data_IF_050846846802
#
_entry.id   IF_050846846802
#
_cell.length_a   1.000
_cell.length_b   1.000
_cell.length_c   1.000
_cell.angle_alpha   90.00
_cell.angle_beta   90.00
_cell.angle_gamma   90.00
#
_symmetry.space_group_name_H-M   'P 1'
#
loop_
_entity.id
_entity.type
_entity.pdbx_description
1 polymer ?
#
# COMPACT_ATOMS: atom_id res chain seq x y z
N UNK A 1 14.43 -14.16 49.45
CA UNK A 1 14.82 -14.44 48.41
C UNK A 1 13.46 -15.14 47.36
N UNK A 2 12.10 -13.58 47.97
CA UNK A 2 10.71 -14.28 47.25
C UNK A 2 10.49 -13.02 47.24
N UNK A 3 10.61 -11.86 46.87
CA UNK A 3 10.06 -10.53 46.46
C UNK A 3 10.47 -10.42 45.37
N UNK A 4 11.72 -10.83 44.47
CA UNK A 4 11.91 -10.27 43.54
C UNK A 4 11.21 -11.04 41.89
N UNK A 5 11.14 -12.06 42.11
CA UNK A 5 9.90 -12.74 41.08
C UNK A 5 8.98 -12.29 40.69
N UNK A 6 8.45 -11.85 41.60
CA UNK A 6 6.94 -10.92 41.30
C UNK A 6 7.03 -9.86 40.52
N UNK A 7 8.09 -8.93 40.47
CA UNK A 7 8.18 -7.60 39.98
C UNK A 7 8.46 -7.95 38.17
N UNK A 8 9.00 -8.96 38.13
CA UNK A 8 9.49 -9.40 36.54
C UNK A 8 8.17 -10.18 35.98
N UNK A 9 7.17 -10.19 36.54
CA UNK A 9 5.69 -11.11 36.05
C UNK A 9 4.67 -10.08 35.51
N UNK A 10 4.86 -9.03 36.07
CA UNK A 10 4.24 -7.65 36.40
C UNK A 10 4.67 -6.85 34.83
N UNK A 11 5.70 -7.03 34.37
CA UNK A 11 5.90 -5.85 33.39
C UNK A 11 5.57 -6.42 32.13
N UNK A 12 5.33 -7.68 31.77
CA UNK A 12 4.65 -8.32 30.60
C UNK A 12 3.12 -8.68 30.63
N UNK A 13 2.35 -8.04 31.52
CA UNK A 13 1.18 -7.69 31.19
C UNK A 13 0.49 -6.36 30.95
N UNK A 14 1.30 -5.57 30.40
CA UNK A 14 0.83 -4.19 29.66
C UNK A 14 1.30 -3.47 28.68
N UNK A 15 0.87 -4.53 27.68
CA UNK A 15 1.00 -3.80 26.00
C UNK A 15 0.04 -4.08 25.11
N UNK A 16 -1.51 -4.16 25.56
CA UNK A 16 -2.74 -4.41 25.02
C UNK A 16 -2.58 -3.31 23.96
N UNK A 17 -2.20 -3.37 22.72
CA UNK A 17 -2.22 -3.16 21.50
C UNK A 17 -3.53 -2.62 21.13
N UNK A 18 -4.38 -1.60 21.27
CA UNK A 18 -6.18 -0.81 20.44
C UNK A 18 -5.92 -1.56 19.30
N UNK A 19 -6.75 -2.63 19.32
CA UNK A 19 -7.66 -3.06 18.58
C UNK A 19 -8.62 -2.24 17.96
N UNK A 20 -8.27 -1.94 16.58
CA UNK A 20 -9.09 -1.43 15.96
C UNK A 20 -10.36 -1.70 14.71
N UNK A 21 -11.31 -1.80 15.25
CA UNK A 21 -12.14 -2.18 14.74
C UNK A 21 -12.35 -2.67 13.03
N UNK A 22 -12.70 -3.91 12.41
CA UNK A 22 -12.51 -3.90 11.00
C UNK A 22 -13.39 -2.72 10.03
N UNK A 23 -12.89 -1.96 9.11
CA UNK A 23 -13.46 -1.61 8.01
C UNK A 23 -14.43 -2.54 6.92
N UNK A 24 -15.35 -2.25 7.13
CA UNK A 24 -15.78 -3.03 5.67
C UNK A 24 -15.01 -2.79 4.55
N UNK A 25 -15.23 -4.26 3.49
CA UNK A 25 -14.43 -4.12 2.58
C UNK A 25 -14.48 -3.09 1.25
N UNK A 26 -14.87 -1.76 1.99
CA UNK A 26 -15.11 -0.55 1.17
C UNK A 26 -13.55 -0.36 1.08
N UNK A 27 -12.64 0.06 0.03
CA UNK A 27 -11.72 1.26 -0.16
C UNK A 27 -11.39 2.30 0.52
N UNK A 28 -11.02 2.40 1.33
CA UNK A 28 -10.83 3.48 2.29
C UNK A 28 -9.78 4.61 1.36
N UNK A 29 -10.86 5.88 0.37
CA UNK A 29 -9.54 6.37 0.05
C UNK A 29 -8.74 6.85 0.57
N UNK A 30 -7.58 6.17 0.82
CA UNK A 30 -6.56 6.86 1.70
C UNK A 30 -5.99 8.18 0.79
N UNK A 31 -6.45 9.46 1.36
CA UNK A 31 -6.15 10.52 0.81
C UNK A 31 -4.89 10.54 1.53
N UNK A 32 -3.62 11.49 0.67
CA UNK A 32 -2.25 11.27 1.20
C UNK A 32 -2.55 12.43 2.08
N UNK A 33 -2.01 12.24 3.01
CA UNK A 33 -2.31 13.07 4.55
C UNK A 33 -2.01 14.57 4.02
N UNK A 34 -2.80 15.49 4.05
CA UNK A 34 -3.08 16.83 4.15
C UNK A 34 -2.12 17.76 4.93
N UNK A 35 -1.36 18.54 4.86
CA UNK A 35 -0.56 18.89 5.89
C UNK A 35 -1.28 20.21 6.71
N UNK A 36 -1.44 19.56 8.24
CA UNK A 36 -1.64 20.88 8.91
C UNK A 36 -0.52 20.50 9.89
N UNK A 37 0.48 21.34 9.84
CA UNK A 37 2.05 21.45 10.82
C UNK A 37 1.30 21.28 12.66
N UNK A 38 0.09 21.87 12.82
CA UNK A 38 0.12 22.01 14.13
C UNK A 38 -0.26 21.08 15.23
N UNK A 39 -0.69 19.63 14.46
CA UNK A 39 -1.08 18.34 15.37
C UNK A 39 -0.06 17.58 15.44
N UNK A 40 0.21 16.83 16.33
CA UNK A 40 1.12 15.90 16.63
C UNK A 40 1.40 14.41 15.72
N UNK A 41 1.43 14.76 14.55
CA UNK A 41 1.13 13.75 13.04
C UNK A 41 2.46 13.24 13.35
N UNK A 42 1.99 11.89 12.37
CA UNK A 42 3.13 11.00 12.27
C UNK A 42 3.01 10.84 11.03
N UNK A 43 4.48 11.08 10.35
CA UNK A 43 4.80 10.49 9.01
C UNK A 43 4.97 9.25 8.49
N UNK A 44 4.63 8.29 7.75
CA UNK A 44 4.59 6.59 7.80
C UNK A 44 5.61 6.52 6.37
N UNK A 45 6.28 6.01 5.98
CA UNK A 45 7.41 5.73 4.85
C UNK A 45 7.67 3.97 5.28
N UNK A 46 6.88 3.60 4.02
CA UNK A 46 6.59 2.21 3.54
C UNK A 46 7.85 1.73 2.41
N UNK A 47 8.66 0.97 3.03
CA UNK A 47 9.83 0.35 2.17
C UNK A 47 10.06 -1.14 1.92
N UNK A 48 9.20 -1.53 0.34
CA UNK A 48 9.47 -3.08 0.13
C UNK A 48 10.74 -3.35 0.31
N UNK A 49 10.91 -4.77 0.67
CA UNK A 49 12.05 -5.50 0.57
C UNK A 49 12.45 -6.97 -0.33
N UNK A 50 11.75 -6.68 -1.10
CA UNK A 50 11.17 -7.49 -2.39
C UNK A 50 10.31 -7.18 -3.51
N UNK A 51 10.51 -7.52 -4.92
CA UNK A 51 10.07 -7.32 -5.90
C UNK A 51 8.30 -7.26 -6.22
N UNK A 52 7.75 -8.22 -5.20
CA UNK A 52 6.12 -8.97 -5.37
C UNK A 52 5.67 -7.84 -4.00
N UNK A 53 6.61 -7.21 -3.17
CA UNK A 53 5.69 -6.36 -2.30
C UNK A 53 6.14 -4.89 -2.61
N UNK A 54 7.25 -4.87 -3.57
CA UNK A 54 7.25 -3.31 -4.50
C UNK A 54 6.07 -3.66 -5.74
N UNK A 55 5.63 -4.23 -6.26
CA UNK A 55 4.10 -4.43 -7.11
C UNK A 55 3.13 -3.99 -6.43
N UNK A 56 3.02 -4.78 -5.36
CA UNK A 56 1.52 -4.42 -4.52
C UNK A 56 1.19 -3.17 -4.10
N UNK A 57 2.33 -2.90 -4.09
CA UNK A 57 2.41 -1.14 -3.20
C UNK A 57 2.26 -0.10 -4.12
N UNK A 58 2.89 -0.22 -5.54
CA UNK A 58 2.92 0.04 -6.39
C UNK A 58 1.15 0.35 -7.25
N UNK A 59 0.29 -0.86 -7.07
CA UNK A 59 -0.83 -0.70 -7.29
C UNK A 59 -1.67 -0.40 -6.61
N UNK A 60 -1.67 -0.55 -5.26
CA UNK A 60 -2.17 0.00 -3.85
C UNK A 60 -2.25 1.51 -3.97
N UNK A 61 -1.11 1.78 -4.38
CA UNK A 61 -0.95 3.79 -4.86
C UNK A 61 -1.83 3.85 -5.50
N UNK A 62 -2.01 3.21 -6.99
CA UNK A 62 -2.38 3.49 -8.27
C UNK A 62 -4.21 3.26 -8.32
N UNK A 63 -4.47 2.60 -7.07
CA UNK A 63 -5.80 2.24 -7.06
C UNK A 63 -6.20 2.93 -6.10
N UNK A 64 -5.73 3.19 -5.25
CA UNK A 64 -6.42 4.59 -4.31
C UNK A 64 -6.64 5.95 -5.22
N UNK A 65 -5.71 6.18 -6.15
CA UNK A 65 -5.63 7.10 -7.18
C UNK A 65 -6.57 6.89 -7.67
N UNK A 66 -6.88 6.22 -8.27
CA UNK A 66 -7.91 5.79 -9.56
C UNK A 66 -9.59 6.11 -8.61
N UNK A 67 -9.60 5.80 -7.65
CA UNK A 67 -10.69 5.66 -6.39
C UNK A 67 -10.88 7.02 -6.43
N UNK A 68 -10.03 7.99 -5.62
CA UNK A 68 -9.69 9.07 -5.34
C UNK A 68 -10.24 10.12 -6.17
N UNK A 69 -9.44 10.35 -7.26
CA UNK A 69 -9.77 10.84 -8.56
C UNK A 69 -11.08 10.84 -9.49
N UNK A 70 -11.92 9.43 -9.36
CA UNK A 70 -13.27 9.13 -9.78
C UNK A 70 -14.16 10.15 -8.99
N UNK A 71 -14.03 10.45 -7.07
CA UNK A 71 -15.20 10.58 -6.43
C UNK A 71 -15.23 12.27 -6.61
N UNK A 72 -14.26 12.41 -7.55
CA UNK A 72 -14.37 14.41 -7.23
C UNK A 72 -15.28 14.87 -8.31
N UNK A 73 -15.68 13.94 -9.21
CA UNK A 73 -16.70 14.62 -10.42
C UNK A 73 -16.29 15.42 -11.37
N UNK A 74 -14.89 15.55 -10.74
CA UNK A 74 -14.59 16.72 -12.24
C UNK A 74 -13.84 16.44 -13.28
N UNK A 75 -14.09 17.03 -14.29
CA UNK A 75 -13.62 16.60 -15.69
C UNK A 75 -11.73 16.45 -15.59
N UNK A 76 -11.27 16.98 -14.75
CA UNK A 76 -9.86 17.04 -14.09
C UNK A 76 -9.33 15.75 -13.32
N UNK A 77 -10.42 15.46 -12.73
CA UNK A 77 -10.28 14.08 -11.85
C UNK A 77 -10.89 13.14 -12.47
N UNK A 78 -11.78 13.35 -13.57
CA UNK A 78 -12.04 12.01 -14.56
C UNK A 78 -10.37 11.48 -15.34
N UNK A 79 -9.88 12.32 -16.06
CA UNK A 79 -8.71 12.58 -16.37
C UNK A 79 -7.89 12.08 -15.59
N UNK A 80 -7.29 12.75 -14.56
CA UNK A 80 -6.67 12.06 -13.30
C UNK A 80 -6.85 10.46 -13.11
N UNK A 81 -8.00 10.15 -13.05
CA UNK A 81 -8.67 8.50 -12.60
C UNK A 81 -8.42 7.27 -13.94
N UNK A 82 -8.69 8.18 -15.57
CA UNK A 82 -7.83 7.50 -16.39
C UNK A 82 -6.54 6.84 -16.66
N UNK A 83 -5.65 8.34 -16.42
CA UNK A 83 -4.25 8.15 -16.16
C UNK A 83 -3.87 7.10 -15.28
N UNK A 84 -4.70 6.90 -14.17
CA UNK A 84 -4.35 5.65 -12.72
C UNK A 84 -4.87 4.54 -13.40
N UNK A 85 -6.21 4.46 -14.17
CA UNK A 85 -6.34 3.07 -14.53
C UNK A 85 -5.34 2.71 -15.86
N UNK A 86 -5.00 3.23 -16.54
CA UNK A 86 -3.94 3.18 -17.50
C UNK A 86 -2.63 2.46 -17.02
N UNK A 87 -2.21 3.44 -16.48
CA UNK A 87 -0.92 2.97 -15.13
C UNK A 87 -1.32 1.56 -14.41
N UNK A 88 -2.37 0.82 -13.76
CA UNK A 88 -3.17 -0.17 -13.38
C UNK A 88 -2.85 -1.32 -14.40
N UNK A 89 -3.23 -0.89 -15.61
CA UNK A 89 -3.09 -1.71 -16.40
C UNK A 89 -1.90 -2.39 -17.47
N UNK A 90 -1.00 -1.34 -16.90
CA UNK A 90 0.48 -1.60 -17.41
C UNK A 90 1.29 -2.11 -16.07
N UNK A 91 1.14 -2.25 -15.05
CA UNK A 91 1.55 -3.28 -13.64
C UNK A 91 1.05 -4.00 -13.96
N UNK A 92 -0.23 -4.41 -14.44
CA UNK A 92 -1.07 -6.03 -14.40
C UNK A 92 -0.40 -6.77 -15.36
N UNK A 93 -0.26 -5.70 -16.90
CA UNK A 93 0.12 -6.61 -18.00
C UNK A 93 1.62 -7.17 -18.05
N UNK A 94 2.52 -6.53 -16.92
CA UNK A 94 3.80 -6.68 -17.06
C UNK A 94 4.05 -8.02 -16.28
N UNK A 95 3.55 -8.06 -15.29
CA UNK A 95 3.42 -9.32 -14.03
C UNK A 95 2.48 -9.90 -13.88
N UNK A 96 2.94 -11.18 -13.64
CA UNK A 96 1.97 -12.55 -13.21
C UNK A 96 1.81 -12.14 -11.96
N UNK A 97 0.71 -11.16 -11.68
CA UNK A 97 0.37 -10.06 -10.53
C UNK A 97 -0.96 -11.26 -10.06
N UNK A 98 -1.57 -11.52 -10.58
CA UNK A 98 -2.72 -12.53 -10.41
C UNK A 98 -1.77 -13.74 -9.50
N UNK A 99 -1.19 -14.50 -10.12
CA UNK A 99 -0.12 -15.76 -9.41
C UNK A 99 0.43 -15.28 -8.26
N UNK A 100 1.06 -14.37 -8.42
CA UNK A 100 2.04 -14.15 -6.85
C UNK A 100 0.94 -13.52 -5.92
N UNK A 101 -0.50 -13.00 -6.24
CA UNK A 101 -1.27 -12.38 -4.84
C UNK A 101 -2.04 -13.92 -4.57
N UNK A 102 -2.24 -15.35 -5.47
CA UNK A 102 -2.59 -16.57 -4.69
C UNK A 102 -1.60 -16.81 -4.15
N UNK A 103 -0.61 -17.12 -4.78
CA UNK A 103 0.58 -17.48 -3.71
C UNK A 103 0.73 -17.13 -2.20
N UNK A 104 0.24 -15.80 -2.59
CA UNK A 104 0.73 -14.80 -1.11
C UNK A 104 -0.61 -14.87 -0.21
N UNK A 105 -1.91 -15.10 -0.51
CA UNK A 105 -3.47 -15.36 -0.13
C UNK A 105 -3.17 -17.04 0.66
N UNK A 106 -1.78 -18.18 0.16
CA UNK A 106 -1.95 -19.09 0.69
C UNK A 106 -1.35 -19.53 1.58
N UNK A 107 0.21 -18.38 1.76
CA UNK A 107 1.12 -17.99 2.89
C UNK A 107 -0.10 -17.40 3.40
N UNK A 108 -0.34 -15.89 3.61
CA UNK A 108 -1.05 -15.94 4.90
C UNK A 108 -2.05 -17.03 4.98
N UNK A 109 -3.41 -17.72 4.81
CA UNK A 109 -4.36 -18.49 5.53
C UNK A 109 -3.26 -19.70 5.70
N UNK A 110 -2.24 -20.22 5.80
CA UNK A 110 -1.45 -21.10 6.62
C UNK A 110 -1.04 -20.18 7.62
N UNK A 111 -0.64 -19.36 7.72
CA UNK A 111 -0.24 -18.67 8.79
C UNK A 111 -1.46 -18.05 9.52
N UNK A 112 -2.01 -17.56 9.30
CA UNK A 112 -3.36 -17.35 10.26
C UNK A 112 -4.39 -18.71 10.69
N UNK A 113 -3.75 -20.08 9.84
CA UNK A 113 -4.45 -21.11 10.65
C UNK A 113 -3.33 -21.87 11.77
N UNK A 114 -2.21 -21.07 11.89
CA UNK A 114 -1.52 -21.72 12.86
C UNK A 114 -1.59 -20.92 13.76
N UNK A 115 -2.31 -19.70 14.10
CA UNK A 115 -2.88 -18.44 14.87
C UNK A 115 -4.13 -19.28 15.57
N UNK A 116 -5.04 -20.19 14.88
CA UNK A 116 -5.97 -21.00 15.57
C UNK A 116 -5.83 -21.64 17.27
N UNK A 117 -4.82 -21.75 17.02
CA UNK A 117 -4.10 -22.96 18.01
C UNK A 117 -3.51 -22.26 19.25
N UNK A 118 -3.44 -20.61 19.15
CA UNK A 118 -2.42 -19.66 19.92
C UNK A 118 -3.59 -19.73 21.02
N UNK A 119 -2.96 -19.73 22.00
CA UNK A 119 -3.86 -18.97 23.57
C UNK A 119 -3.91 -17.61 23.26
N UNK A 120 -4.81 -17.18 23.59
CA UNK A 120 -5.05 -15.57 23.93
C UNK A 120 -5.75 -15.09 22.79
N UNK A 121 -5.62 -15.32 21.42
CA UNK A 121 -5.90 -14.89 20.18
C UNK A 121 -7.28 -15.01 19.83
N UNK A 122 -8.09 -13.50 19.27
CA UNK A 122 -9.49 -13.57 18.59
C UNK A 122 -10.37 -14.39 17.82
N UNK A 123 -10.33 -15.71 17.78
CA UNK A 123 -11.18 -16.77 17.03
C UNK A 123 -12.21 -15.70 16.16
N UNK A 124 -12.93 -15.59 16.71
CA UNK A 124 -13.89 -14.60 15.52
C UNK A 124 -13.33 -13.97 15.00
N UNK A 125 -12.51 -12.70 15.45
CA UNK A 125 -12.02 -12.04 14.43
C UNK A 125 -11.06 -12.93 13.59
N UNK A 126 -10.03 -13.61 13.44
CA UNK A 126 -9.65 -14.66 12.87
C UNK A 126 -10.02 -15.53 11.77
N UNK A 127 -11.51 -15.56 12.00
CA UNK A 127 -12.46 -16.83 11.35
C UNK A 127 -12.87 -15.84 10.01
N UNK A 128 -13.18 -14.22 10.28
CA UNK A 128 -13.61 -13.17 9.48
C UNK A 128 -12.52 -12.98 8.62
N UNK A 129 -11.42 -12.53 9.11
CA UNK A 129 -9.83 -12.64 7.92
C UNK A 129 -9.85 -13.93 6.77
N UNK A 130 -9.98 -14.88 7.58
CA UNK A 130 -9.76 -16.35 6.94
C UNK A 130 -10.85 -16.20 5.72
N UNK A 131 -12.09 -16.28 5.74
CA UNK A 131 -13.18 -16.15 5.18
C UNK A 131 -13.04 -15.07 4.07
N UNK A 132 -12.79 -13.66 4.31
CA UNK A 132 -12.54 -12.70 3.27
C UNK A 132 -11.27 -13.06 2.29
N UNK A 133 -10.27 -13.57 2.82
CA UNK A 133 -9.62 -14.43 2.30
C UNK A 133 -9.64 -15.11 0.76
N UNK A 134 -10.49 -16.31 1.53
CA UNK A 134 -11.00 -17.66 1.37
C UNK A 134 -12.15 -16.92 -0.02
N UNK A 135 -12.74 -16.00 -0.07
CA UNK A 135 -13.58 -15.21 -0.93
C UNK A 135 -13.03 -14.15 -1.61
N UNK A 136 -11.96 -13.64 -1.30
CA UNK A 136 -10.88 -12.80 -2.65
C UNK A 136 -10.28 -14.10 -3.29
N UNK A 137 -9.88 -14.71 -2.94
CA UNK A 137 -8.92 -16.26 -3.61
C UNK A 137 -10.72 -16.63 -4.63
N UNK A 138 -11.45 -16.82 -4.69
CA UNK A 138 -12.30 -17.47 -4.75
C UNK A 138 -12.74 -16.70 -5.99
N UNK A 139 -12.84 -15.31 -5.79
CA UNK A 139 -12.94 -13.93 -6.71
C UNK A 139 -11.90 -13.87 -7.98
N UNK A 140 -10.65 -13.72 -7.53
CA UNK A 140 -9.65 -14.15 -8.51
C UNK A 140 -9.00 -15.14 -8.93
N UNK A 141 -9.76 -16.15 -9.24
CA UNK A 141 -9.49 -17.16 -9.34
C UNK A 141 -10.55 -17.00 -10.71
N UNK A 142 -12.31 -16.98 -9.83
CA UNK A 142 -13.08 -16.93 -11.07
C UNK A 142 -13.32 -15.99 -12.00
N UNK A 143 -12.21 -14.35 -11.73
CA UNK A 143 -11.93 -13.44 -13.28
C UNK A 143 -11.26 -13.72 -14.35
N UNK A 144 -10.59 -15.22 -13.91
CA UNK A 144 -9.70 -15.70 -14.85
C UNK A 144 -8.53 -14.66 -15.25
N UNK A 145 -7.99 -14.86 -16.35
CA UNK A 145 -6.48 -14.16 -17.01
C UNK A 145 -7.15 -13.14 -18.07
N UNK A 146 -8.41 -13.77 -18.57
CA UNK A 146 -9.20 -12.84 -20.02
C UNK A 146 -9.88 -11.28 -18.90
N UNK A 147 -10.01 -11.54 -18.03
CA UNK A 147 -11.08 -10.28 -17.29
C UNK A 147 -10.97 -8.96 -17.96
N UNK A 148 -9.24 -8.74 -17.86
CA UNK A 148 -8.89 -7.44 -18.10
C UNK A 148 -8.99 -7.09 -19.67
N UNK A 149 -8.89 -8.41 -20.54
CA UNK A 149 -9.08 -7.92 -21.93
C UNK A 149 -9.80 -6.95 -22.66
N UNK A 150 -11.21 -6.91 -22.18
CA UNK A 150 -12.12 -6.09 -22.96
C UNK A 150 -11.53 -4.55 -22.09
N UNK A 151 -10.20 -4.00 -21.83
CA UNK A 151 -9.81 -2.92 -21.54
C UNK A 151 -8.74 -3.12 -22.46
N UNK A 152 -7.72 -3.93 -22.52
CA UNK A 152 -6.53 -3.85 -23.31
C UNK A 152 -7.09 -3.77 -24.38
N UNK A 153 -7.98 -4.20 -25.04
CA UNK A 153 -9.13 -4.03 -26.30
C UNK A 153 -9.46 -3.05 -27.06
N UNK A 154 -9.71 -1.69 -25.77
CA UNK A 154 -10.29 -0.71 -25.89
C UNK A 154 -9.75 0.29 -26.67
N UNK A 155 -9.96 0.76 -27.95
CA UNK A 155 -9.64 1.90 -28.58
C UNK A 155 -9.56 2.80 -27.97
N UNK A 156 -10.53 3.21 -27.74
CA UNK A 156 -10.16 4.85 -26.83
C UNK A 156 -9.43 4.67 -25.73
N UNK A 157 -8.89 3.49 -24.99
CA UNK A 157 -8.07 3.60 -23.56
C UNK A 157 -6.50 3.33 -24.33
N UNK A 158 -6.43 3.13 -25.18
CA UNK A 158 -5.10 2.49 -26.12
C UNK A 158 -4.97 4.11 -26.95
N UNK A 159 -6.05 4.93 -27.32
CA UNK A 159 -5.56 5.92 -27.80
C UNK A 159 -5.21 6.83 -26.98
N UNK A 160 -6.23 7.28 -25.92
CA UNK A 160 -5.17 7.72 -24.40
C UNK A 160 -4.35 7.63 -24.35
N UNK A 161 -3.60 6.39 -23.82
CA UNK A 161 -2.52 5.92 -23.55
C UNK A 161 -1.59 6.23 -24.57
N UNK A 162 -1.38 5.95 -25.55
CA UNK A 162 -0.79 6.27 -27.08
C UNK A 162 -0.11 7.87 -26.72
N UNK A 163 -1.23 8.89 -26.63
CA UNK A 163 -1.01 10.25 -26.42
C UNK A 163 -0.61 10.51 -25.39
N UNK A 164 -1.19 10.20 -24.30
CA UNK A 164 -0.48 10.66 -23.07
C UNK A 164 1.04 10.38 -22.45
N UNK A 165 1.66 9.74 -23.74
CA UNK A 165 3.40 9.68 -23.90
C UNK A 165 3.80 10.94 -24.57
N UNK A 166 3.06 11.80 -24.99
CA UNK A 166 3.31 13.18 -25.81
C UNK A 166 2.91 14.04 -24.97
N UNK A 167 3.73 15.50 -24.79
CA UNK A 167 3.56 16.32 -23.71
C UNK A 167 2.16 17.31 -24.26
N UNK A 168 1.11 17.24 -23.16
CA UNK A 168 -0.11 18.28 -23.93
C UNK A 168 -0.77 17.41 -25.20
N UNK A 169 -0.78 16.25 -24.92
CA UNK A 169 -1.17 15.43 -26.46
C UNK A 169 -2.53 14.51 -25.77
N UNK A 170 -2.59 14.68 -24.30
CA UNK A 170 -4.29 14.25 -24.63
C UNK A 170 -5.54 15.07 -24.76
N UNK A 171 -5.06 16.64 -25.21
CA UNK A 171 -5.68 17.60 -25.67
C UNK A 171 -6.45 17.62 -26.64
N UNK A 172 -7.64 18.58 -26.75
CA UNK A 172 -9.00 18.46 -27.24
C UNK A 172 -8.90 18.09 -28.65
N UNK A 173 -8.30 18.73 -29.01
CA UNK A 173 -8.01 18.70 -30.74
C UNK A 173 -7.42 17.01 -30.92
N UNK A 174 -6.51 16.41 -30.36
CA UNK A 174 -5.22 14.94 -30.23
C UNK A 174 -6.90 13.92 -30.50
N UNK A 175 -7.41 14.16 -29.14
CA UNK A 175 -8.47 12.81 -28.97
C UNK A 175 -10.27 13.82 -28.82
N UNK A 176 -10.87 13.98 -29.84
CA UNK A 176 -12.12 14.39 -29.31
C UNK A 176 -13.08 13.24 -29.06
N UNK A 177 -12.95 11.79 -28.82
CA UNK A 177 -13.74 11.09 -28.60
C UNK A 177 -13.18 11.35 -26.36
N UNK A 178 -12.29 11.67 -26.62
CA UNK A 178 -12.07 11.57 -24.98
C UNK A 178 -12.56 13.09 -24.45
N UNK A 179 -12.91 14.12 -25.81
CA UNK A 179 -13.25 15.61 -24.59
C UNK A 179 -14.71 15.18 -25.24
N UNK A 180 -15.53 14.50 -25.92
CA UNK A 180 -16.75 14.33 -25.53
C UNK A 180 -17.09 13.31 -24.65
N UNK A 181 -16.47 12.17 -23.95
CA UNK A 181 -16.46 11.65 -23.04
C UNK A 181 -16.65 12.18 -21.44
N UNK A 182 -15.25 13.45 -21.53
CA UNK A 182 -15.23 14.40 -20.27
C UNK A 182 -16.29 15.35 -20.09
N UNK A 183 -17.27 15.59 -21.44
CA UNK A 183 -18.31 16.38 -21.19
C UNK A 183 -19.45 16.07 -21.23
N UNK A 184 -19.41 14.41 -20.82
CA UNK A 184 -20.99 13.83 -20.25
C UNK A 184 -21.14 14.22 -18.34
N UNK A 185 -22.10 13.98 -18.10
CA UNK A 185 -22.31 14.73 -16.61
C UNK A 185 -21.38 13.67 -15.68
N UNK A 186 -21.15 14.20 -14.59
CA UNK A 186 -20.00 13.54 -13.72
C UNK A 186 -20.64 12.12 -13.18
N UNK A 187 -21.60 11.99 -13.23
CA UNK A 187 -22.04 10.58 -12.88
C UNK A 187 -21.95 9.55 -13.88
N UNK A 188 -22.27 10.04 -14.99
CA UNK A 188 -22.06 8.97 -15.96
C UNK A 188 -20.70 9.13 -16.26
N UNK A 189 -19.58 9.79 -16.22
CA UNK A 189 -18.54 9.63 -16.14
C UNK A 189 -17.74 8.61 -15.08
N UNK A 190 -18.48 8.27 -13.98
CA UNK A 190 -18.29 8.15 -12.52
C UNK A 190 -18.86 6.25 -12.63
N UNK A 191 -20.07 6.38 -13.61
CA UNK A 191 -20.15 4.89 -13.81
C UNK A 191 -19.59 4.26 -14.56
N UNK A 192 -19.25 4.41 -16.01
CA UNK A 192 -18.37 4.36 -16.86
C UNK A 192 -17.15 3.80 -16.20
N UNK A 193 -16.81 4.77 -15.73
CA UNK A 193 -15.05 4.44 -15.25
C UNK A 193 -15.09 3.57 -14.14
N UNK A 194 -16.27 2.89 -13.26
CA UNK A 194 -16.73 2.31 -12.28
C UNK A 194 -16.70 0.66 -13.05
N UNK A 195 -17.28 0.78 -14.32
CA UNK A 195 -17.23 -0.50 -14.87
C UNK A 195 -16.17 -1.24 -15.25
N UNK A 196 -14.96 0.15 -16.09
CA UNK A 196 -14.25 -0.45 -16.71
C UNK A 196 -13.07 -0.64 -15.57
N UNK A 197 -13.22 -0.50 -13.86
CA UNK A 197 -12.17 -0.08 -12.81
C UNK A 197 -12.81 -1.61 -12.67
N UNK A 198 -14.11 -2.17 -12.44
CA UNK A 198 -14.71 -3.32 -12.04
C UNK A 198 -14.08 -4.60 -12.48
N UNK A 199 -13.14 -4.82 -13.93
CA UNK A 199 -12.99 -5.97 -14.03
C UNK A 199 -11.00 -5.92 -13.49
N UNK A 200 -10.62 -5.21 -13.18
CA UNK A 200 -9.31 -5.19 -12.11
C UNK A 200 -9.65 -4.96 -10.54
N UNK A 201 -10.69 -4.93 -10.26
CA UNK A 201 -11.04 -5.30 -8.93
C UNK A 201 -10.96 -6.21 -7.99
N UNK A 202 -10.85 -7.74 -8.48
CA UNK A 202 -10.59 -8.71 -8.06
C UNK A 202 -9.14 -9.41 -7.65
N UNK A 203 -8.33 -8.41 -8.72
CA UNK A 203 -6.74 -8.34 -8.49
C UNK A 203 -6.20 -7.32 -7.31
N UNK A 204 -7.24 -5.79 -7.47
CA UNK A 204 -6.79 -4.90 -6.89
C UNK A 204 -7.62 -4.85 -5.57
N UNK A 205 -8.27 -5.71 -5.02
CA UNK A 205 -8.98 -5.91 -3.73
C UNK A 205 -8.05 -6.71 -3.05
N UNK A 206 -7.77 -8.19 -3.32
CA UNK A 206 -7.03 -9.01 -3.46
C UNK A 206 -5.48 -8.29 -2.70
N UNK A 207 -5.05 -7.62 -3.48
CA UNK A 207 -3.89 -6.93 -3.25
C UNK A 207 -3.79 -6.01 -1.99
N UNK A 208 -4.58 -5.06 -1.78
CA UNK A 208 -4.90 -3.92 -1.04
C UNK A 208 -5.45 -5.05 0.09
N UNK A 209 -6.35 -5.83 0.91
CA UNK A 209 -6.23 -6.82 1.46
C UNK A 209 -5.28 -7.90 2.15
N UNK A 210 -4.15 -7.69 1.02
CA UNK A 210 -2.75 -8.43 1.63
C UNK A 210 -1.74 -7.75 2.38
N UNK A 211 -2.10 -6.61 1.72
CA UNK A 211 -1.17 -5.45 2.44
C UNK A 211 -1.39 -4.83 3.61
N UNK A 212 -2.94 -4.97 3.75
CA UNK A 212 -3.59 -4.33 5.13
C UNK A 212 -3.09 -5.15 6.08
N UNK A 213 -3.51 -6.85 5.83
CA UNK A 213 -2.89 -7.77 6.64
C UNK A 213 -1.46 -7.50 7.02
N UNK A 214 -0.56 -7.63 6.06
CA UNK A 214 0.66 -7.36 6.39
C UNK A 214 1.33 -5.85 7.61
N UNK A 215 0.49 -5.00 6.93
CA UNK A 215 0.64 -4.25 8.10
C UNK A 215 -0.07 -4.32 9.35
N UNK A 216 -0.94 -5.24 9.33
CA UNK A 216 -1.48 -5.31 10.81
C UNK A 216 -0.67 -6.55 11.62
N UNK A 217 -0.11 -7.45 11.09
CA UNK A 217 0.52 -8.48 11.93
C UNK A 217 2.10 -7.91 11.73
N UNK A 218 2.42 -6.38 11.45
CA UNK A 218 4.17 -6.30 11.90
C UNK A 218 4.43 -6.03 13.61
N UNK A 219 5.37 -6.11 13.49
CA UNK A 219 6.13 -5.90 15.11
C UNK A 219 6.75 -4.83 14.67
N UNK A 220 5.86 -3.48 15.55
CA UNK A 220 6.44 -2.74 16.14
C UNK A 220 7.73 -1.95 17.63
N UNK A 221 8.60 -1.65 17.26
CA UNK A 221 9.64 -1.54 18.42
C UNK A 221 10.55 -0.12 18.06
N UNK A 222 10.77 0.48 19.22
CA UNK A 222 11.42 2.43 19.36
C UNK A 222 12.94 1.63 18.81
N UNK A 223 13.23 2.32 17.79
CA UNK A 223 15.11 2.19 17.19
C UNK A 223 15.49 3.69 17.17
N UNK A 224 16.75 4.04 17.53
CA UNK A 224 17.41 5.13 17.52
C UNK A 224 18.51 5.34 16.36
N UNK A 225 18.52 5.70 15.58
CA UNK A 225 19.90 6.18 14.29
C UNK A 225 20.87 6.98 14.82
N UNK A 226 22.00 6.20 14.99
CA UNK A 226 23.38 6.57 15.88
C UNK A 226 23.68 7.72 14.44
N UNK A 227 24.00 8.88 14.86
CA UNK A 227 24.57 9.90 13.51
C UNK A 227 23.38 9.68 12.67
N UNK A 228 22.44 9.88 12.63
CA UNK A 228 21.15 9.89 11.41
C UNK A 228 21.13 8.35 10.52
N UNK A 229 22.18 7.29 10.98
CA UNK A 229 22.15 5.93 10.42
C UNK A 229 21.65 5.08 11.22
N UNK A 230 20.98 3.91 10.80
CA UNK A 230 20.22 2.85 11.54
C UNK A 230 20.64 1.80 10.26
N UNK A 231 20.99 0.57 10.96
CA UNK A 231 21.30 -0.75 10.03
C UNK A 231 20.75 -2.18 10.60
N UNK A 232 19.56 -2.52 9.69
CA UNK A 232 18.73 -3.36 10.49
C UNK A 232 19.86 -5.08 9.22
N UNK A 233 19.70 -6.10 10.15
CA UNK A 233 20.15 -7.56 9.64
C UNK A 233 19.19 -8.27 9.61
N UNK A 234 19.02 -8.66 8.40
CA UNK A 234 18.14 -9.56 8.44
C UNK A 234 18.06 -11.53 8.48
N UNK A 235 17.32 -11.96 9.63
CA UNK A 235 17.50 -13.41 9.60
C UNK A 235 17.15 -14.03 7.67
N UNK A 236 18.04 -14.85 7.44
CA UNK A 236 17.10 -15.61 6.23
C UNK A 236 16.52 -16.80 6.26
N UNK A 237 15.81 -17.29 7.77
CA UNK A 237 14.85 -18.51 7.45
C UNK A 237 13.63 -17.09 8.03
N UNK A 238 13.73 -16.24 8.29
CA UNK A 238 12.24 -15.10 8.26
C UNK A 238 12.58 -13.88 7.61
N UNK A 239 12.44 -13.92 6.09
CA UNK A 239 12.45 -13.00 5.15
C UNK A 239 11.36 -12.11 5.83
N UNK A 240 11.60 -10.74 5.60
CA UNK A 240 10.75 -9.81 5.78
C UNK A 240 10.38 -9.33 4.49
N UNK A 241 9.16 -8.93 4.30
CA UNK A 241 8.33 -8.35 3.39
C UNK A 241 8.46 -6.86 3.08
N UNK A 242 8.10 -5.75 3.94
CA UNK A 242 8.19 -5.02 4.08
C UNK A 242 8.97 -4.47 5.64
N UNK A 243 9.46 -2.81 5.77
CA UNK A 243 10.19 -2.25 6.80
C UNK A 243 8.83 -1.02 6.68
N UNK A 244 8.20 -0.54 7.68
CA UNK A 244 7.58 0.94 8.00
C UNK A 244 8.30 1.44 9.22
N UNK A 245 8.73 3.05 8.89
CA UNK A 245 9.71 3.56 9.36
C UNK A 245 8.57 4.97 10.11
N UNK A 246 8.27 4.99 10.95
CA UNK A 246 7.32 6.47 11.31
C UNK A 246 8.04 7.48 12.01
N UNK A 247 8.04 8.69 11.90
CA UNK A 247 8.84 10.14 12.15
C UNK A 247 7.45 10.99 12.60
N UNK A 248 7.82 11.71 13.45
CA UNK A 248 6.87 12.83 14.24
C UNK A 248 7.22 14.20 13.02
N UNK A 249 5.97 14.76 12.23
CA UNK A 249 6.31 15.64 10.97
C UNK A 249 6.59 16.69 11.64
N UNK A 250 6.91 16.67 12.67
CA UNK A 250 7.77 17.73 13.25
C UNK A 250 9.21 18.30 13.07
N UNK A 251 9.14 16.19 12.47
CA UNK A 251 11.14 16.35 12.60
C UNK A 251 11.88 16.89 11.34
N UNK A 252 11.14 17.33 10.65
CA UNK A 252 11.55 17.92 9.73
C UNK A 252 12.24 16.67 8.37
N UNK A 253 12.40 15.55 8.93
CA UNK A 253 13.24 14.64 8.14
C UNK A 253 12.28 13.40 7.38
N UNK A 254 13.57 12.94 6.59
CA UNK A 254 12.60 11.62 5.88
C UNK A 254 13.74 10.18 5.94
N UNK A 255 13.31 8.86 5.78
CA UNK A 255 14.29 8.02 5.48
C UNK A 255 14.56 7.93 4.02
N UNK A 256 16.01 7.73 3.84
CA UNK A 256 16.43 7.44 2.83
C UNK A 256 16.89 5.63 3.14
N UNK A 257 15.94 4.82 2.32
CA UNK A 257 16.35 3.27 2.65
C UNK A 257 17.28 2.35 1.62
N UNK A 258 18.31 1.91 1.75
CA UNK A 258 18.99 1.13 0.93
C UNK A 258 19.06 -0.13 1.33
N UNK A 259 18.79 -1.42 0.28
CA UNK A 259 19.18 -2.77 1.12
C UNK A 259 19.62 -3.78 0.31
N UNK A 260 20.01 -5.00 0.77
CA UNK A 260 20.23 -6.08 0.56
C UNK A 260 19.44 -7.20 0.65
N UNK A 261 19.87 -8.41 0.51
CA UNK A 261 18.69 -9.60 0.60
C UNK A 261 19.40 -10.10 2.19
N UNK A 262 20.09 -9.47 2.57
CA UNK A 262 20.38 -9.63 4.36
C UNK A 262 20.35 -8.04 5.29
N UNK A 263 20.82 -7.20 4.67
CA UNK A 263 20.76 -6.02 5.34
C UNK A 263 20.14 -4.72 4.69
N UNK A 264 19.48 -3.89 5.77
CA UNK A 264 18.92 -2.71 5.00
C UNK A 264 19.42 -1.49 6.07
N UNK A 265 20.01 -0.38 5.32
CA UNK A 265 20.48 1.06 6.01
C UNK A 265 19.40 1.95 5.98
N UNK A 266 19.36 2.53 6.87
CA UNK A 266 18.22 3.46 6.76
C UNK A 266 19.35 5.37 7.24
N UNK A 267 19.04 5.91 6.55
CA UNK A 267 19.61 7.07 6.58
C UNK A 267 18.14 7.99 6.39
N UNK A 268 18.75 9.11 7.40
CA UNK A 268 17.73 10.06 8.00
C UNK A 268 18.40 11.26 7.44
N UNK A 269 18.24 11.97 6.59
CA UNK A 269 17.85 13.44 5.54
C UNK A 269 16.88 14.53 5.66
N UNK A 270 17.74 15.58 5.84
CA UNK A 270 16.53 17.23 5.87
C UNK A 270 16.07 17.66 4.28
N UNK A 271 14.68 17.53 4.08
CA UNK A 271 14.44 18.38 2.68
C UNK A 271 15.05 19.50 2.91
N UNK A 272 16.01 20.39 1.94
CA UNK A 272 16.44 22.02 1.74
C UNK A 272 15.99 22.48 0.32
N UNK A 273 15.11 21.53 -0.02
CA UNK A 273 14.01 22.61 -1.18
C UNK A 273 15.05 21.97 -2.09
N UNK A 274 15.11 23.07 -3.65
CA UNK A 274 15.38 22.43 -5.32
C UNK A 274 16.77 22.93 -4.82
N UNK A 275 17.05 24.28 -4.38
CA UNK A 275 18.57 24.65 -4.78
C UNK A 275 19.56 23.88 -4.19
N UNK A 276 19.07 23.05 -3.03
CA UNK A 276 20.19 22.42 -2.14
C UNK A 276 20.16 21.05 -2.23
N UNK A 277 21.15 19.90 -2.30
CA UNK A 277 20.84 18.25 -1.87
C UNK A 277 20.79 18.22 -0.64
N UNK A 278 19.64 17.33 -0.98
CA UNK A 278 19.34 16.57 0.68
C UNK A 278 20.57 16.61 1.69
N UNK A 279 20.69 16.99 2.71
CA UNK A 279 21.61 16.53 3.56
C UNK A 279 21.36 15.41 4.64
N UNK A 280 22.21 14.17 5.10
CA UNK A 280 21.84 13.63 6.03
C UNK A 280 22.01 14.58 7.49
N UNK A 281 21.06 14.24 8.45
CA UNK A 281 21.34 14.88 9.43
C UNK A 281 22.41 13.82 10.13
N UNK A 282 23.47 14.75 11.24
CA UNK A 282 24.52 13.92 12.30
C UNK A 282 24.03 13.57 13.79
N UNK A 283 22.68 14.11 13.71
CA UNK A 283 22.16 14.36 15.25
C UNK A 283 21.17 12.22 15.38
N UNK A 284 21.12 12.11 16.38
CA UNK A 284 20.74 11.01 16.79
C UNK A 284 19.18 11.11 16.64
N UNK A 285 18.78 9.93 15.92
CA UNK A 285 17.34 9.99 15.42
C UNK A 285 16.44 8.36 16.23
N UNK A 286 15.25 9.59 16.86
CA UNK A 286 14.56 8.16 17.48
C UNK A 286 12.91 8.24 16.58
N UNK A 287 12.83 6.85 16.25
CA UNK A 287 11.53 6.68 14.92
C UNK A 287 10.98 4.91 15.77
N UNK A 288 9.56 4.93 14.87
CA UNK A 288 9.11 3.68 15.30
C UNK A 288 8.99 2.59 14.05
N UNK A 289 10.27 1.74 14.37
CA UNK A 289 10.64 0.56 12.88
C UNK A 289 9.34 -0.09 13.23
N UNK A 290 8.33 -0.52 12.08
CA UNK A 290 7.71 -2.12 12.12
C UNK A 290 8.35 -2.79 10.73
N UNK A 291 8.41 -4.21 11.49
CA UNK A 291 8.88 -5.23 10.73
C UNK A 291 7.44 -6.11 10.06
N UNK A 292 7.34 -6.00 8.65
CA UNK A 292 6.17 -7.28 8.26
C UNK A 292 6.94 -8.16 7.55
N UNK A 293 6.43 -9.07 8.46
CA UNK A 293 6.75 -10.36 7.56
C UNK A 293 5.74 -10.91 6.54
#
# INVERSE_FOLDING_TARGET
MSTEIAAVEAAEKSAAVPVVAPAPLAAQTRVPPTVDAASGRTLLFEQPLNERMRTFLRLDFLYNQALYHNETGSAWGSRAAIGSLIDILAVVSRSDLRSDALKEIERQLQLLGEFQTRPGVDVQRLKTFIANLVQLRTNLMNAGVACQQPLRDSEFLNAVKHRSAIPGGTCEFDLPDYLYWLSQPGETRKQTFNQWLGLLRPVCDAVAELLWLTRQFGRSRQECARGGTFTLTFDRDNPLQMLRIALPASSGLYPEVSGSHHRCNVRFLTWKGLAEHAQQTTEDVSFLLTTCT
#
